data_IF_047143593510
#
_entry.id   IF_047143593510
#
_cell.length_a   1.000
_cell.length_b   1.000
_cell.length_c   1.000
_cell.angle_alpha   90.00
_cell.angle_beta   90.00
_cell.angle_gamma   90.00
#
_symmetry.space_group_name_H-M   'P 1'
#
loop_
_entity.id
_entity.type
_entity.pdbx_description
1 polymer ?
#
# COMPACT_ATOMS: atom_id res chain seq x y z
N UNK A 1 -8.23 -4.82 -57.57
CA UNK A 1 -8.43 -3.72 -56.48
C UNK A 1 -9.30 -4.68 -55.55
N UNK A 2 -9.11 -5.00 -54.46
CA UNK A 2 -10.06 -4.76 -53.27
C UNK A 2 -8.96 -5.39 -51.95
N UNK A 3 -9.52 -4.18 -51.58
CA UNK A 3 -8.61 -3.71 -50.01
C UNK A 3 -8.92 -4.63 -48.74
N UNK A 4 -7.66 -4.63 -48.36
CA UNK A 4 -7.42 -4.98 -46.75
C UNK A 4 -8.33 -5.21 -45.88
N UNK A 5 -7.70 -6.29 -45.27
CA UNK A 5 -7.56 -6.48 -43.69
C UNK A 5 -7.05 -5.46 -42.68
N UNK A 6 -8.49 -5.33 -41.88
CA UNK A 6 -8.40 -4.59 -41.02
C UNK A 6 -9.61 -4.54 -40.35
N UNK A 7 -10.10 -5.74 -40.02
CA UNK A 7 -11.04 -5.69 -38.31
C UNK A 7 -11.04 -7.31 -37.47
N UNK A 8 -9.66 -7.35 -37.12
CA UNK A 8 -9.45 -7.96 -35.71
C UNK A 8 -8.35 -7.31 -35.06
N UNK A 9 -9.08 -6.11 -34.41
CA UNK A 9 -7.77 -5.62 -33.25
C UNK A 9 -8.54 -4.81 -32.35
N UNK A 10 -9.94 -4.69 -32.12
CA UNK A 10 -10.57 -3.29 -31.27
C UNK A 10 -11.23 -4.22 -30.15
N UNK A 11 -11.09 -5.41 -30.20
CA UNK A 11 -11.73 -6.09 -29.13
C UNK A 11 -11.01 -6.06 -27.81
N UNK A 12 -9.51 -6.44 -27.84
CA UNK A 12 -8.69 -6.17 -26.67
C UNK A 12 -7.96 -5.18 -26.27
N UNK A 13 -8.28 -4.05 -26.88
CA UNK A 13 -7.81 -2.95 -25.93
C UNK A 13 -8.53 -2.46 -25.14
N UNK A 14 -10.02 -2.41 -25.44
CA UNK A 14 -11.09 -2.05 -24.13
C UNK A 14 -11.12 -2.86 -23.46
N UNK A 15 -10.80 -3.77 -23.03
CA UNK A 15 -10.68 -4.53 -21.99
C UNK A 15 -9.65 -4.59 -20.81
N UNK A 16 -9.01 -3.43 -21.24
CA UNK A 16 -7.43 -2.87 -20.17
C UNK A 16 -7.63 -1.77 -19.87
N UNK A 17 -8.28 -0.81 -20.77
CA UNK A 17 -8.35 0.45 -19.94
C UNK A 17 -9.75 0.55 -19.46
N UNK A 18 -10.35 0.04 -19.23
CA UNK A 18 -11.25 0.27 -18.51
C UNK A 18 -10.95 -0.45 -16.49
N UNK A 19 -9.90 -1.36 -16.54
CA UNK A 19 -9.24 -1.69 -15.25
C UNK A 19 -8.26 -0.52 -14.67
N UNK A 20 -7.92 0.46 -14.70
CA UNK A 20 -6.86 1.14 -14.82
C UNK A 20 -8.09 2.93 -13.95
N UNK A 21 -9.37 3.03 -14.27
CA UNK A 21 -10.12 3.96 -13.73
C UNK A 21 -10.72 3.81 -12.07
N UNK A 22 -10.45 2.59 -11.75
CA UNK A 22 -11.07 2.72 -10.17
C UNK A 22 -10.46 2.52 -9.28
N UNK A 23 -9.34 2.83 -9.24
CA UNK A 23 -8.40 3.20 -7.83
C UNK A 23 -8.88 3.63 -7.30
N UNK A 24 -9.18 3.85 -6.07
CA UNK A 24 -10.40 4.18 -4.74
C UNK A 24 -8.53 5.36 -4.59
N UNK A 25 -8.92 6.54 -3.86
CA UNK A 25 -8.18 8.07 -3.51
C UNK A 25 -6.94 7.29 -2.54
N UNK A 26 -7.60 6.46 -2.10
CA UNK A 26 -6.84 5.86 -0.83
C UNK A 26 -5.94 4.76 -1.37
N UNK A 27 -5.92 3.63 -2.09
CA UNK A 27 -5.79 3.26 -3.04
C UNK A 27 -3.87 3.99 -3.90
N UNK A 28 -4.52 5.21 -4.35
CA UNK A 28 -3.54 6.12 -5.23
C UNK A 28 -2.62 6.55 -3.98
N UNK A 29 -2.88 7.11 -3.25
CA UNK A 29 -2.06 7.37 -1.89
C UNK A 29 -1.33 6.45 -1.16
N UNK A 30 -1.61 5.72 -1.14
CA UNK A 30 -0.60 4.63 -0.06
C UNK A 30 0.28 4.28 -1.44
N UNK A 31 0.06 3.87 -2.90
CA UNK A 31 0.91 3.50 -3.46
C UNK A 31 1.97 4.57 -4.13
N UNK A 32 1.64 6.04 -4.12
CA UNK A 32 2.48 6.91 -4.01
C UNK A 32 3.41 7.16 -2.83
N UNK A 33 2.95 6.75 -1.98
CA UNK A 33 3.84 7.22 -0.35
C UNK A 33 4.61 5.61 -0.47
N UNK A 34 4.12 4.44 -1.10
CA UNK A 34 5.45 3.64 -1.29
C UNK A 34 6.71 3.69 -2.31
N UNK A 35 5.70 4.46 -2.91
CA UNK A 35 7.05 4.66 -4.18
C UNK A 35 8.02 5.64 -3.70
N UNK A 36 7.53 6.55 -2.78
CA UNK A 36 8.41 7.78 -2.09
C UNK A 36 9.31 7.00 -1.08
N UNK A 37 8.74 6.23 0.13
CA UNK A 37 9.51 5.67 0.61
C UNK A 37 10.48 4.18 0.46
N UNK A 38 10.11 3.73 -1.12
CA UNK A 38 11.15 3.00 -1.38
C UNK A 38 12.35 3.51 -1.72
N UNK A 39 12.14 4.92 -2.75
CA UNK A 39 13.37 5.67 -3.39
C UNK A 39 14.07 6.33 -1.92
N UNK A 40 13.30 6.83 -1.04
CA UNK A 40 13.95 7.35 0.11
C UNK A 40 15.00 6.51 1.12
N UNK A 41 14.30 5.23 1.07
CA UNK A 41 14.89 4.54 1.91
C UNK A 41 16.37 3.18 1.32
N UNK A 42 15.84 3.34 -0.19
CA UNK A 42 17.54 2.90 -0.89
C UNK A 42 18.81 3.11 -0.84
N UNK A 43 18.31 4.86 -1.16
CA UNK A 43 19.97 5.63 -0.17
C UNK A 43 19.36 6.77 0.66
N UNK A 44 19.14 6.90 1.92
CA UNK A 44 18.79 7.52 2.29
C UNK A 44 19.86 8.67 2.99
N UNK A 45 19.61 9.68 3.40
CA UNK A 45 20.23 11.09 3.39
C UNK A 45 20.19 11.64 4.65
N UNK A 46 20.90 12.21 5.28
CA UNK A 46 20.97 12.65 6.39
C UNK A 46 19.82 14.08 6.92
N UNK A 47 19.49 14.77 5.86
CA UNK A 47 18.14 15.51 5.82
C UNK A 47 16.69 14.86 5.30
N UNK A 48 17.02 13.37 5.01
CA UNK A 48 15.54 12.19 4.59
C UNK A 48 14.58 12.44 5.88
N UNK A 49 15.59 12.31 7.13
CA UNK A 49 15.06 11.49 8.21
C UNK A 49 13.30 12.43 8.80
N UNK A 50 13.30 13.54 8.82
CA UNK A 50 11.55 14.56 8.63
C UNK A 50 10.66 13.55 7.65
N UNK A 51 11.05 13.38 6.70
CA UNK A 51 10.24 13.30 5.70
C UNK A 51 10.05 11.77 5.67
N UNK A 52 10.78 11.05 5.95
CA UNK A 52 10.40 9.27 5.86
C UNK A 52 9.99 8.78 7.37
N UNK A 53 9.73 9.93 8.43
CA UNK A 53 8.87 9.84 9.65
C UNK A 53 7.67 10.11 9.04
N UNK A 54 7.52 11.39 8.40
CA UNK A 54 6.51 12.16 8.16
C UNK A 54 5.47 10.69 7.23
N UNK A 55 6.23 10.50 6.11
CA UNK A 55 5.68 9.47 4.75
C UNK A 55 5.58 8.18 5.37
N UNK A 56 5.53 7.90 6.42
CA UNK A 56 5.35 5.89 7.01
C UNK A 56 4.09 7.10 7.97
N UNK A 57 4.33 7.87 8.75
CA UNK A 57 2.99 8.33 9.08
C UNK A 57 1.81 8.57 8.77
N UNK A 58 1.59 9.09 7.31
CA UNK A 58 1.29 9.14 6.65
C UNK A 58 0.43 7.97 5.72
N UNK A 59 1.32 6.92 5.28
CA UNK A 59 0.81 5.60 5.18
C UNK A 59 0.15 5.17 5.88
N UNK A 60 0.36 5.09 7.46
CA UNK A 60 -0.08 4.55 8.71
C UNK A 60 -1.71 4.99 8.85
N UNK A 61 -2.10 6.60 8.74
CA UNK A 61 -3.06 7.27 8.69
C UNK A 61 -4.18 6.79 7.32
N UNK A 62 -3.07 6.41 6.78
CA UNK A 62 -4.27 5.83 5.14
C UNK A 62 -4.68 4.42 5.63
N UNK A 63 -3.77 3.27 5.94
CA UNK A 63 -4.05 2.66 6.56
C UNK A 63 -5.22 2.09 7.40
N UNK A 64 -5.22 3.03 8.53
CA UNK A 64 -6.16 3.12 8.88
C UNK A 64 -7.80 3.56 8.62
N UNK A 65 -7.91 4.78 7.72
CA UNK A 65 -8.58 4.84 6.66
C UNK A 65 -9.54 3.48 6.09
N UNK A 66 -8.77 2.89 5.41
CA UNK A 66 -9.00 1.65 4.65
C UNK A 66 -9.50 0.36 5.43
N UNK A 67 -8.96 0.33 6.59
CA UNK A 67 -9.75 -0.77 7.80
C UNK A 67 -11.32 -0.01 7.73
N UNK A 68 -11.44 1.21 8.25
CA UNK A 68 -12.84 1.46 8.71
C UNK A 68 -13.69 1.37 7.49
N UNK A 69 -13.17 1.22 6.36
CA UNK A 69 -14.26 0.91 5.08
C UNK A 69 -14.14 -0.63 4.90
N UNK A 70 -12.61 -1.43 5.46
CA UNK A 70 -13.03 -2.45 4.96
C UNK A 70 -13.79 -3.56 6.22
N UNK A 71 -14.23 -2.88 7.22
CA UNK A 71 -14.45 -3.35 8.53
C UNK A 71 -16.29 -3.75 7.75
N UNK A 72 -16.45 -2.35 7.48
CA UNK A 72 -18.27 -2.48 6.82
C UNK A 72 -18.26 -2.41 5.33
N UNK A 73 -17.37 -3.55 5.16
CA UNK A 73 -16.75 -4.16 3.87
C UNK A 73 -17.41 -3.17 2.23
N UNK A 74 -16.58 -2.58 2.33
CA UNK A 74 -16.34 -1.38 1.39
C UNK A 74 -15.56 -2.23 0.33
N UNK A 75 -15.72 -2.37 -0.91
CA UNK A 75 -15.25 -3.18 -1.99
C UNK A 75 -14.54 -2.63 -2.37
N UNK A 76 -14.25 -1.55 -2.51
CA UNK A 76 -13.01 -0.34 -2.50
C UNK A 76 -11.75 -0.57 -1.92
N UNK A 77 -12.13 -0.72 -0.30
CA UNK A 77 -10.86 -0.76 0.80
C UNK A 77 -10.51 -2.16 0.59
N UNK A 78 -11.37 -2.59 0.43
CA UNK A 78 -10.80 -4.33 0.44
C UNK A 78 -9.77 -4.17 -1.23
N UNK A 79 -10.39 -4.10 -2.20
CA UNK A 79 -9.68 -4.03 -3.28
C UNK A 79 -8.09 -3.28 -2.86
N UNK A 80 -8.30 -2.12 -2.47
CA UNK A 80 -7.00 -1.28 -1.82
C UNK A 80 -6.40 -2.48 -0.85
N UNK A 81 -6.68 -3.16 0.07
CA UNK A 81 -5.73 -4.24 0.74
C UNK A 81 -5.25 -5.38 -0.43
N UNK A 82 -6.11 -5.66 -1.05
CA UNK A 82 -5.88 -7.19 -1.74
C UNK A 82 -4.57 -6.55 -2.92
N UNK A 83 -4.82 -5.22 -3.82
CA UNK A 83 -3.79 -4.97 -4.10
C UNK A 83 -2.14 -4.89 -3.49
N UNK A 84 -2.38 -4.23 -2.50
CA UNK A 84 -1.27 -4.15 -1.31
C UNK A 84 -0.36 -5.25 -0.93
N UNK A 85 -1.26 -6.41 -0.98
CA UNK A 85 -0.71 -7.16 -0.50
C UNK A 85 0.03 -8.10 -1.49
N UNK A 86 -0.52 -8.24 -2.45
CA UNK A 86 0.10 -8.84 -3.93
C UNK A 86 1.12 -8.16 -4.40
N UNK A 87 1.33 -6.72 -3.50
CA UNK A 87 2.56 -5.91 -3.63
C UNK A 87 4.07 -6.14 -2.69
N UNK A 88 3.35 -6.92 -2.06
CA UNK A 88 4.40 -7.40 -0.33
C UNK A 88 4.05 -6.40 0.59
N UNK A 89 3.05 -6.11 0.39
CA UNK A 89 2.95 -4.84 1.62
C UNK A 89 3.56 -3.68 1.75
N UNK A 90 3.92 -3.22 3.21
CA UNK A 90 4.58 -2.04 3.56
C UNK A 90 5.73 -2.45 4.00
N UNK A 91 6.61 -1.99 2.85
CA UNK A 91 8.36 -2.29 2.37
C UNK A 91 9.11 -1.35 3.78
N UNK A 92 8.71 -0.88 4.20
CA UNK A 92 9.42 -0.01 4.96
C UNK A 92 9.19 -0.86 6.59
N UNK A 93 8.80 -1.65 6.79
CA UNK A 93 8.56 -2.32 7.77
C UNK A 93 9.77 -3.36 7.77
N UNK A 94 10.06 -3.96 7.08
CA UNK A 94 11.28 -5.18 6.90
C UNK A 94 12.66 -4.16 7.24
N UNK A 95 13.31 -5.15 8.23
CA UNK A 95 14.76 -5.19 8.48
C UNK A 95 15.16 -3.33 8.78
N UNK A 96 14.68 -2.60 9.31
CA UNK A 96 14.47 -1.24 9.76
C UNK A 96 15.63 -1.08 10.59
N UNK A 97 16.96 -0.77 10.18
CA UNK A 97 18.07 -0.38 10.23
C UNK A 97 18.13 0.69 12.07
N UNK A 98 17.24 0.57 12.62
CA UNK A 98 17.27 1.44 13.60
C UNK A 98 18.34 2.30 14.48
N UNK A 99 19.41 1.48 14.72
CA UNK A 99 20.84 1.88 14.51
C UNK A 99 21.63 2.56 13.83
N UNK A 100 21.16 2.40 12.79
CA UNK A 100 21.93 3.22 11.67
C UNK A 100 21.16 4.48 11.40
N UNK A 101 19.99 4.26 11.52
CA UNK A 101 19.19 5.85 11.47
C UNK A 101 19.32 6.69 12.41
N UNK A 102 19.26 6.08 13.59
CA UNK A 102 19.86 6.63 14.82
C UNK A 102 21.12 7.69 14.34
N UNK A 103 21.99 6.84 13.78
CA UNK A 103 23.08 7.90 13.38
C UNK A 103 23.09 8.60 12.35
N UNK A 104 22.40 8.19 11.39
CA UNK A 104 22.20 8.93 9.69
C UNK A 104 21.53 10.37 10.48
N UNK A 105 20.36 10.02 10.85
CA UNK A 105 19.37 11.32 10.59
C UNK A 105 19.66 11.62 12.34
N UNK A 106 20.75 11.39 13.23
CA UNK A 106 20.65 11.94 14.53
C UNK A 106 19.52 11.91 15.67
N UNK A 107 18.69 11.29 15.10
CA UNK A 107 17.36 10.72 15.51
C UNK A 107 17.75 10.88 17.11
N UNK A 108 17.24 11.35 18.16
CA UNK A 108 16.95 11.19 19.78
C UNK A 108 16.26 9.53 20.27
N UNK A 109 16.71 9.04 20.94
CA UNK A 109 16.10 7.62 21.34
C UNK A 109 14.98 8.00 21.57
N UNK A 110 13.89 8.98 22.20
CA UNK A 110 12.27 9.04 22.02
C UNK A 110 12.09 8.96 20.47
N UNK A 111 12.67 9.55 19.29
CA UNK A 111 12.55 9.79 18.69
C UNK A 111 12.68 8.33 17.57
N UNK A 112 13.53 7.52 17.72
CA UNK A 112 13.63 6.04 17.32
C UNK A 112 12.85 5.53 17.94
N UNK A 113 12.64 5.46 19.24
CA UNK A 113 11.17 4.94 20.29
C UNK A 113 9.86 4.87 19.21
N UNK A 114 9.64 6.45 19.10
CA UNK A 114 8.02 6.34 18.60
C UNK A 114 8.10 6.13 17.26
N UNK A 115 9.26 6.05 16.14
CA UNK A 115 9.43 5.54 14.75
C UNK A 115 8.99 3.74 15.23
N UNK A 116 9.97 3.41 15.84
CA UNK A 116 9.53 2.03 15.99
C UNK A 116 8.37 1.65 16.31
N UNK A 117 7.94 2.41 17.19
CA UNK A 117 6.27 2.31 17.53
C UNK A 117 5.37 2.28 16.48
N UNK A 118 5.68 3.31 15.67
CA UNK A 118 4.90 3.36 14.22
C UNK A 118 4.85 1.91 13.29
N UNK A 119 6.07 1.67 13.28
CA UNK A 119 6.65 0.68 12.22
C UNK A 119 6.08 -0.64 13.00
N UNK A 120 5.78 -1.03 14.25
CA UNK A 120 4.88 -2.18 14.90
C UNK A 120 3.57 -2.33 14.76
N UNK A 121 2.85 -0.61 14.74
CA UNK A 121 1.68 -0.47 14.75
C UNK A 121 1.51 -0.68 13.05
N UNK A 122 2.08 -0.26 12.24
CA UNK A 122 1.66 -0.07 10.87
C UNK A 122 1.49 -1.57 10.08
N UNK A 123 2.66 -2.96 10.61
CA UNK A 123 2.74 -3.67 10.82
C UNK A 123 1.38 -4.57 11.24
N UNK A 124 1.16 -4.60 12.55
CA UNK A 124 -0.20 -4.71 13.26
C UNK A 124 -1.51 -4.88 12.59
N UNK A 125 -1.11 -3.34 11.85
CA UNK A 125 -2.52 -3.02 11.22
C UNK A 125 -2.56 -3.68 9.72
N UNK A 126 -1.60 -3.60 9.21
CA UNK A 126 -1.39 -4.78 7.62
C UNK A 126 -2.22 -6.00 7.90
N UNK A 127 -1.48 -6.51 8.92
CA UNK A 127 -1.72 -7.90 9.26
C UNK A 127 -3.20 -8.15 9.14
N UNK A 128 -3.97 -7.36 10.39
CA UNK A 128 -5.13 -7.23 10.59
C UNK A 128 -5.80 -6.86 9.21
N UNK A 129 -5.37 -5.86 8.09
CA UNK A 129 -6.40 -5.36 6.97
C UNK A 129 -6.68 -6.91 6.26
N UNK A 130 -5.07 -7.66 6.21
CA UNK A 130 -4.50 -8.76 5.19
C UNK A 130 -5.98 -10.22 5.83
N UNK A 131 -6.01 -10.21 7.38
CA UNK A 131 -7.50 -10.72 7.78
C UNK A 131 -8.48 -10.68 7.32
N UNK A 132 -8.78 -9.17 7.49
CA UNK A 132 -10.73 -9.17 7.31
C UNK A 132 -10.95 -9.25 5.81
N UNK A 133 -9.60 -8.68 5.02
CA UNK A 133 -9.71 -9.17 3.09
C UNK A 133 -9.90 -10.92 3.16
N UNK A 134 -9.41 -11.63 3.46
CA UNK A 134 -9.16 -13.01 3.31
C UNK A 134 -10.92 -13.50 3.98
N UNK A 135 -11.29 -13.06 5.00
CA UNK A 135 -12.46 -13.45 5.50
C UNK A 135 -13.62 -12.94 4.95
N UNK A 136 -13.40 -11.88 4.05
CA UNK A 136 -14.37 -11.34 3.22
C UNK A 136 -14.58 -12.51 2.07
N UNK A 137 -13.48 -12.62 1.38
CA UNK A 137 -13.40 -13.84 0.13
C UNK A 137 -14.01 -14.89 0.74
N UNK A 138 -14.10 -15.57 2.07
CA UNK A 138 -14.99 -16.60 1.91
C UNK A 138 -15.90 -16.66 2.69
N UNK A 139 -16.88 -15.75 2.88
CA UNK A 139 -18.18 -15.47 2.97
C UNK A 139 -19.10 -15.50 1.72
N UNK A 140 -18.23 -15.37 0.32
CA UNK A 140 -18.93 -14.98 -0.97
C UNK A 140 -18.46 -16.40 -1.66
N UNK A 141 -17.66 -17.43 -1.39
CA UNK A 141 -17.51 -18.38 -2.00
C UNK A 141 -18.36 -19.34 -1.09
N UNK A 142 -18.86 -19.27 0.01
CA UNK A 142 -20.02 -20.06 0.87
C UNK A 142 -21.15 -19.95 0.49
N UNK A 143 -21.43 -18.63 -0.04
CA UNK A 143 -22.67 -18.03 -0.23
C UNK A 143 -23.27 -18.42 -2.03
N UNK A 144 -22.27 -19.04 -2.88
CA UNK A 144 -22.22 -19.23 -4.23
C UNK A 144 -22.55 -20.71 -4.20
N UNK A 145 -22.83 -21.47 -3.46
CA UNK A 145 -23.35 -22.91 -3.20
C UNK A 145 -24.39 -23.25 -3.11
#
# INVERSE_FOLDING_TARGET
MTNFCTVLCSSFIFSWIISCFLASNELQQILVLRGNLSLLLEEPKKEDGEEIFKLVSDYYDILRKVKVGAIIRNPEDIETIRVISTKGGPQHIDDVPYNHYAKLFHWSTNKIAKYRDLIDSTQKLFDNLVDIATENRTMYSSNAS
#
